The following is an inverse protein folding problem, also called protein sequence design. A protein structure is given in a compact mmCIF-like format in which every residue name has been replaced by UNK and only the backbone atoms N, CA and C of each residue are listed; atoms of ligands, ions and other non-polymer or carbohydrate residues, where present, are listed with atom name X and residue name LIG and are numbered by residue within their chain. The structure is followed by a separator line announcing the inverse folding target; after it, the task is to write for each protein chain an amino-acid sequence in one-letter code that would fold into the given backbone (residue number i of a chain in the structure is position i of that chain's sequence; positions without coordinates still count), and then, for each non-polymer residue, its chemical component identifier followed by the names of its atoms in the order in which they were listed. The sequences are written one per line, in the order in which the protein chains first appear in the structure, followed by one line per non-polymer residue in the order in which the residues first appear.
data_IF_548186073591
#
_entry.id   IF_548186073591
#
_cell.length_a   1.000
_cell.length_b   1.000
_cell.length_c   1.000
_cell.angle_alpha   90.00
_cell.angle_beta   90.00
_cell.angle_gamma   90.00
#
_symmetry.space_group_name_H-M   'P 1'
#
loop_
_entity.id
_entity.type
_entity.pdbx_description
1 polymer ?
#
# COMPACT_ATOMS: atom_id res chain seq x y z
N UNK A 1 25.52 12.19 -6.56
CA UNK A 1 24.87 10.63 -5.30
C UNK A 1 26.03 9.37 -4.79
N UNK A 2 26.65 9.20 -4.16
CA UNK A 2 27.69 7.76 -4.30
C UNK A 2 26.12 6.90 -4.02
N UNK A 3 26.57 5.80 -4.97
CA UNK A 3 25.59 4.50 -4.82
C UNK A 3 25.47 3.80 -3.21
N UNK A 4 24.53 4.38 -2.72
CA UNK A 4 24.55 3.26 -1.37
C UNK A 4 24.40 1.74 -1.41
N UNK A 5 25.89 1.57 -2.06
CA UNK A 5 26.00 0.20 -1.65
C UNK A 5 25.35 -1.20 -1.18
N UNK A 6 24.60 -1.61 -1.50
CA UNK A 6 23.59 -2.44 -1.11
C UNK A 6 21.79 -2.37 -0.77
N UNK A 7 21.80 -1.03 -0.69
CA UNK A 7 20.28 -0.41 -0.15
C UNK A 7 19.37 -0.73 -1.58
N UNK A 8 18.39 -1.11 -1.60
CA UNK A 8 16.98 -0.69 -2.01
C UNK A 8 17.09 0.70 -2.26
N UNK A 9 16.56 1.82 -3.26
CA UNK A 9 16.13 2.94 -2.89
C UNK A 9 14.63 2.74 -3.15
N UNK A 10 14.17 3.25 -2.35
CA UNK A 10 12.31 3.46 -2.43
C UNK A 10 12.22 4.94 -3.17
N UNK A 11 11.34 4.79 -4.16
CA UNK A 11 10.55 6.18 -4.63
C UNK A 11 8.77 6.00 -4.30
N UNK A 12 8.51 7.10 -3.45
CA UNK A 12 7.06 7.38 -3.28
C UNK A 12 6.68 8.24 -3.97
N UNK A 13 5.22 7.81 -4.25
CA UNK A 13 4.52 8.37 -5.32
C UNK A 13 2.96 8.50 -4.21
N UNK A 14 2.94 10.06 -4.41
CA UNK A 14 1.80 10.40 -3.77
C UNK A 14 2.19 10.75 -1.80
N UNK A 15 2.45 11.61 -1.73
CA UNK A 15 2.82 12.38 0.09
C UNK A 15 1.91 12.60 0.81
N UNK A 16 0.15 11.91 0.80
CA UNK A 16 -0.20 11.98 1.37
C UNK A 16 0.01 11.47 2.69
N UNK A 17 -0.88 11.56 3.99
CA UNK A 17 -0.75 10.90 4.87
C UNK A 17 0.21 9.35 5.38
N UNK A 18 -0.07 8.70 4.71
CA UNK A 18 0.23 7.25 4.32
C UNK A 18 1.94 7.44 3.40
N UNK A 19 1.77 8.20 2.39
CA UNK A 19 3.33 8.32 2.11
C UNK A 19 4.27 8.72 2.88
N UNK A 20 3.86 10.31 3.65
CA UNK A 20 4.60 10.94 4.86
C UNK A 20 4.93 9.52 5.96
N UNK A 21 4.25 8.51 6.43
CA UNK A 21 4.55 7.32 7.08
C UNK A 21 5.58 6.71 6.57
N UNK A 22 6.18 6.26 5.40
CA UNK A 22 6.61 5.51 4.60
C UNK A 22 7.98 6.09 3.87
N UNK A 23 7.98 7.82 4.03
CA UNK A 23 9.01 8.72 4.15
C UNK A 23 9.95 8.78 5.48
N UNK A 24 8.74 8.85 6.59
CA UNK A 24 9.69 8.58 7.81
C UNK A 24 10.36 7.53 8.53
N UNK A 25 9.84 6.36 7.97
CA UNK A 25 10.15 5.09 7.72
C UNK A 25 11.46 4.60 7.12
N UNK A 26 11.65 5.18 6.22
CA UNK A 26 12.49 4.96 5.39
C UNK A 26 14.15 5.62 5.74
N UNK A 27 13.74 6.69 6.32
CA UNK A 27 14.56 7.93 6.57
C UNK A 27 14.92 7.57 8.37
N UNK A 28 14.16 6.52 9.10
CA UNK A 28 14.36 6.07 10.41
C UNK A 28 14.28 7.91 11.39
N UNK A 29 13.15 9.12 10.54
CA UNK A 29 12.86 9.78 11.00
C UNK A 29 11.84 9.34 12.72
N UNK A 30 11.71 10.46 13.61
CA UNK A 30 11.33 10.05 14.63
C UNK A 30 9.74 10.46 14.45
N UNK A 31 9.12 9.11 15.76
CA UNK A 31 8.00 9.22 15.61
C UNK A 31 7.05 10.63 15.30
N UNK A 32 6.48 11.12 14.77
CA UNK A 32 5.30 11.97 15.30
C UNK A 32 5.02 12.96 16.09
N UNK A 33 4.11 11.67 16.98
CA UNK A 33 3.91 11.78 18.10
C UNK A 33 4.35 11.07 19.66
N UNK A 34 4.34 12.04 20.77
CA UNK A 34 4.85 10.84 21.90
C UNK A 34 4.19 9.94 21.87
N UNK A 35 4.83 8.94 22.27
CA UNK A 35 4.85 7.42 22.81
C UNK A 35 4.13 6.75 21.45
N UNK A 36 4.74 6.79 20.32
CA UNK A 36 4.63 6.08 19.06
C UNK A 36 5.63 5.57 19.19
N UNK A 37 5.76 4.41 18.69
CA UNK A 37 6.83 3.26 18.65
C UNK A 37 6.93 3.00 17.06
N UNK A 38 7.95 3.66 16.61
CA UNK A 38 8.33 3.13 14.86
C UNK A 38 9.09 2.19 14.87
N UNK A 39 8.95 0.86 14.13
CA UNK A 39 10.03 -0.19 13.71
C UNK A 39 10.74 0.28 13.04
N UNK A 40 12.94 -0.03 13.48
CA UNK A 40 13.64 0.83 12.26
C UNK A 40 13.20 -0.06 10.75
N UNK A 41 13.83 1.06 10.21
CA UNK A 41 14.24 0.91 8.67
C UNK A 41 15.20 -0.34 8.42
N UNK A 42 15.08 -0.96 8.02
CA UNK A 42 16.15 -2.16 7.56
C UNK A 42 17.20 -1.18 6.57
N UNK A 43 17.99 -1.98 7.22
CA UNK A 43 19.73 -1.19 7.09
C UNK A 43 19.71 -1.67 5.04
N UNK A 44 19.18 -2.53 4.77
CA UNK A 44 19.18 -2.61 3.00
C UNK A 44 17.76 -2.06 2.48
N UNK A 45 17.64 -0.95 2.71
CA UNK A 45 16.45 -0.17 2.50
C UNK A 45 16.55 1.71 2.56
N UNK A 46 16.23 2.12 1.75
CA UNK A 46 16.57 3.56 1.71
C UNK A 46 15.26 4.51 1.04
N UNK A 47 15.24 5.72 1.29
CA UNK A 47 14.49 6.76 0.25
C UNK A 47 15.05 7.36 -0.42
N UNK A 48 15.34 6.82 -1.86
CA UNK A 48 15.40 7.00 -2.88
C UNK A 48 15.13 8.19 -3.92
N UNK A 49 13.87 8.67 -4.03
CA UNK A 49 12.98 9.58 -4.27
C UNK A 49 11.25 9.74 -3.89
N UNK A 50 11.10 10.99 -3.96
CA UNK A 50 9.95 12.02 -3.60
C UNK A 50 9.29 12.03 -5.31
N UNK A 51 7.72 12.00 -4.63
CA UNK A 51 6.96 12.22 -6.13
C UNK A 51 5.67 13.06 -5.77
N UNK A 52 5.37 13.93 -5.99
CA UNK A 52 3.71 14.66 -5.86
C UNK A 52 3.84 15.75 -6.82
N UNK A 53 2.24 15.48 -7.05
CA UNK A 53 1.75 16.72 -8.07
C UNK A 53 1.77 18.39 -6.88
N UNK A 54 1.24 18.27 -5.79
CA UNK A 54 1.15 19.26 -4.65
C UNK A 54 2.40 20.11 -4.66
N UNK A 55 2.91 20.93 -4.66
CA UNK A 55 3.60 22.53 -5.09
C UNK A 55 3.59 22.25 -3.28
N UNK A 56 2.69 22.26 -2.41
CA UNK A 56 2.90 22.57 -0.57
C UNK A 56 3.85 21.40 0.04
N UNK A 57 3.54 20.25 -0.84
CA UNK A 57 4.12 18.64 -1.12
C UNK A 57 5.61 18.79 -1.09
N UNK A 58 5.98 19.75 -2.68
CA UNK A 58 7.25 19.93 -3.14
C UNK A 58 8.15 20.56 -1.84
N UNK A 59 7.46 21.67 -1.44
CA UNK A 59 7.88 22.63 -0.35
C UNK A 59 7.99 21.75 0.87
N UNK A 60 7.53 21.04 1.31
CA UNK A 60 7.72 20.35 2.72
C UNK A 60 8.69 19.38 2.35
N UNK A 61 8.84 19.01 1.55
CA UNK A 61 9.81 17.42 1.03
C UNK A 61 10.98 17.50 1.20
N UNK A 62 11.52 19.10 0.53
CA UNK A 62 12.72 19.37 0.30
C UNK A 62 13.08 20.28 1.35
N UNK A 63 12.40 21.22 2.58
CA UNK A 63 12.80 21.18 4.21
C UNK A 63 13.06 19.59 4.70
N UNK A 64 11.80 18.95 4.99
CA UNK A 64 12.01 17.65 5.49
C UNK A 64 13.13 16.97 5.12
N UNK A 65 13.45 16.35 3.72
CA UNK A 65 14.04 15.38 3.54
C UNK A 65 15.60 16.33 2.17
N UNK A 66 15.70 17.32 2.38
CA UNK A 66 17.01 18.00 1.62
C UNK A 66 17.73 17.13 0.33
N UNK A 67 17.94 16.10 0.75
CA UNK A 67 19.07 15.41 0.31
C UNK A 67 18.43 14.24 -1.16
N UNK A 68 17.37 14.19 -0.51
CA UNK A 68 16.16 13.04 -1.29
C UNK A 68 16.01 13.88 -3.12
N UNK A 69 15.83 13.53 -3.94
CA UNK A 69 15.21 13.96 -4.76
C UNK A 69 13.78 14.25 -5.38
N UNK A 70 12.85 15.24 -5.44
CA UNK A 70 11.35 15.40 -5.60
C UNK A 70 11.21 15.50 -7.02
N UNK A 71 9.82 14.85 -7.68
CA UNK A 71 9.42 14.83 -8.79
C UNK A 71 8.21 15.12 -8.98
N UNK A 72 7.54 15.64 -9.95
CA UNK A 72 6.21 16.46 -10.02
C UNK A 72 5.73 15.03 -10.91
N UNK A 73 6.73 14.57 -12.10
CA UNK A 73 5.65 13.39 -12.32
C UNK A 73 6.42 12.23 -11.88
N UNK A 74 5.44 11.45 -11.87
CA UNK A 74 5.97 9.79 -11.44
C UNK A 74 6.94 9.33 -12.48
N UNK A 75 6.64 9.37 -13.78
CA UNK A 75 7.30 8.68 -14.53
C UNK A 75 8.74 9.20 -15.09
N UNK A 76 9.08 10.88 -14.74
CA UNK A 76 10.16 10.94 -14.83
C UNK A 76 11.04 10.22 -13.83
N UNK A 77 10.15 10.28 -12.23
CA UNK A 77 10.92 9.58 -11.30
C UNK A 77 11.38 8.53 -11.47
N UNK A 78 10.57 7.44 -12.54
CA UNK A 78 11.15 5.86 -12.74
C UNK A 78 11.75 6.33 -13.67
N UNK A 79 12.05 7.01 -14.87
CA UNK A 79 13.09 6.56 -15.33
C UNK A 79 14.56 7.77 -15.43
N UNK A 80 14.31 8.05 -14.18
CA UNK A 80 15.53 8.69 -13.50
C UNK A 80 16.98 8.37 -12.91
N UNK A 81 16.31 6.67 -13.08
CA UNK A 81 17.87 6.05 -12.33
C UNK A 81 17.76 6.31 -10.66
N UNK A 82 17.43 7.08 -9.61
CA UNK A 82 17.34 7.27 -8.58
C UNK A 82 16.63 6.27 -7.91
N UNK A 83 16.09 5.38 -8.25
CA UNK A 83 14.88 4.52 -7.54
C UNK A 83 15.39 3.04 -8.04
N UNK A 84 14.82 2.03 -7.00
CA UNK A 84 15.37 0.62 -7.40
C UNK A 84 13.28 -0.31 -7.23
N UNK A 85 13.10 0.26 -6.21
CA UNK A 85 11.25 0.37 -6.45
C UNK A 85 10.60 1.33 -6.17
N UNK A 86 8.71 1.42 -6.33
CA UNK A 86 8.31 2.52 -5.92
C UNK A 86 7.17 1.54 -5.34
N UNK A 87 6.86 2.95 -4.29
CA UNK A 87 5.75 2.52 -3.53
C UNK A 87 4.15 3.49 -3.26
N UNK A 88 3.56 3.01 -4.23
CA UNK A 88 2.37 3.86 -4.63
C UNK A 88 1.63 4.14 -3.40
N UNK A 89 0.81 5.46 -3.53
CA UNK A 89 0.13 6.04 -2.14
C UNK A 89 -0.89 6.85 -2.60
N UNK A 90 -1.09 7.30 -3.68
CA UNK A 90 -1.96 8.04 -4.64
C UNK A 90 -3.83 7.76 -4.49
N UNK A 91 -4.57 8.35 -4.84
CA UNK A 91 -5.88 7.40 -4.62
C UNK A 91 -6.15 7.17 -5.66
N UNK A 92 -6.96 5.80 -5.10
CA UNK A 92 -7.49 4.44 -5.61
C UNK A 92 -6.99 4.74 -6.82
N UNK A 93 -7.72 5.27 -7.72
CA UNK A 93 -8.05 5.02 -8.95
C UNK A 93 -6.21 5.07 -10.33
N UNK A 94 -5.52 5.86 -9.61
CA UNK A 94 -4.46 5.61 -10.17
C UNK A 94 -3.19 4.63 -9.75
N UNK A 95 -3.64 3.61 -8.97
CA UNK A 95 -2.60 2.69 -8.62
C UNK A 95 -2.85 1.95 -9.56
N UNK A 96 -3.72 1.12 -10.28
CA UNK A 96 -3.72 0.37 -11.30
C UNK A 96 -2.61 0.91 -12.95
N UNK A 97 -2.28 2.10 -13.12
CA UNK A 97 -1.76 2.96 -14.25
C UNK A 97 -0.43 3.15 -13.92
N UNK A 98 -0.30 3.74 -12.20
CA UNK A 98 1.68 3.86 -12.05
C UNK A 98 2.14 3.09 -11.97
N UNK A 99 1.37 1.26 -11.19
CA UNK A 99 1.76 -0.11 -11.11
C UNK A 99 2.28 -0.50 -12.78
N UNK A 100 1.07 -0.45 -13.71
CA UNK A 100 1.42 -1.14 -15.32
C UNK A 100 3.01 -0.25 -15.58
N UNK A 101 2.87 0.66 -15.56
CA UNK A 101 4.13 1.70 -16.48
C UNK A 101 4.89 0.99 -15.10
N UNK A 102 4.85 1.52 -13.94
CA UNK A 102 6.49 0.79 -13.15
C UNK A 102 6.72 -0.56 -13.88
N UNK A 103 6.27 -1.27 -13.77
CA UNK A 103 6.82 -2.85 -14.10
C UNK A 103 6.47 -3.02 -15.73
N UNK A 104 6.11 -2.32 -16.44
CA UNK A 104 6.52 -2.08 -17.98
C UNK A 104 8.01 -1.80 -18.06
N UNK A 105 8.21 -0.81 -17.41
CA UNK A 105 9.75 -0.10 -17.25
C UNK A 105 10.56 -0.94 -16.55
N UNK A 106 10.24 -2.30 -15.76
CA UNK A 106 11.11 -3.05 -15.13
C UNK A 106 11.63 -2.60 -13.51
N UNK A 107 10.77 -1.73 -13.09
CA UNK A 107 10.35 -0.92 -12.00
C UNK A 107 9.88 -2.64 -10.88
N UNK A 108 10.67 -2.84 -9.60
CA UNK A 108 9.46 -3.25 -8.52
C UNK A 108 8.68 -2.28 -8.12
N UNK A 109 7.30 -2.87 -8.00
CA UNK A 109 5.97 -2.31 -7.18
C UNK A 109 5.71 -2.52 -6.02
N UNK A 110 5.11 -2.39 -5.34
CA UNK A 110 4.33 -1.85 -3.83
C UNK A 110 3.87 -1.27 -4.19
N UNK A 111 2.42 -1.24 -4.30
CA UNK A 111 0.90 -1.35 -4.13
C UNK A 111 0.02 -0.48 -2.93
N UNK A 112 0.09 0.17 -2.48
CA UNK A 112 -1.04 0.66 -1.30
C UNK A 112 -2.50 0.19 -1.87
N UNK A 113 -2.96 -0.57 -0.56
CA UNK A 113 -4.51 -1.05 -0.87
C UNK A 113 -5.38 -0.36 -0.70
N UNK A 114 -6.67 -0.23 -1.68
CA UNK A 114 -7.28 -1.10 -2.25
C UNK A 114 -5.95 -1.14 -3.50
N UNK A 115 -6.08 -2.33 -3.88
CA UNK A 115 -5.45 -2.65 -5.49
C UNK A 115 -5.89 -2.00 -7.01
N UNK A 116 -7.17 -1.52 -6.74
CA UNK A 116 -7.96 -0.79 -7.74
C UNK A 116 -9.62 -0.99 -7.22
N UNK A 117 -10.10 0.35 -7.89
CA UNK A 117 -11.16 -0.06 -7.49
C UNK A 117 -12.09 -0.40 -8.35
N UNK A 118 -12.01 -0.72 -9.75
CA UNK A 118 -12.68 -1.82 -10.54
C UNK A 118 -12.14 -2.93 -10.76
N UNK A 119 -12.61 -4.14 -10.66
CA UNK A 119 -12.10 -5.57 -10.91
C UNK A 119 -11.26 -5.62 -12.28
N UNK A 120 -11.57 -5.00 -13.57
CA UNK A 120 -11.01 -4.49 -14.70
C UNK A 120 -9.71 -4.48 -14.92
N UNK A 121 -9.51 -3.28 -14.24
CA UNK A 121 -8.60 -2.56 -13.98
C UNK A 121 -7.03 -3.59 -12.74
N UNK A 122 -7.38 -4.15 -11.93
CA UNK A 122 -6.74 -4.76 -11.17
C UNK A 122 -6.86 -6.06 -12.17
N UNK A 123 -7.40 -6.54 -12.90
CA UNK A 123 -7.20 -8.20 -13.85
C UNK A 123 -5.92 -7.31 -15.05
N UNK A 124 -5.97 -6.05 -15.46
CA UNK A 124 -4.89 -5.96 -16.31
C UNK A 124 -3.81 -5.54 -15.72
N UNK A 125 -3.64 -5.19 -13.70
CA UNK A 125 -2.44 -5.16 -12.82
C UNK A 125 -2.09 -6.69 -12.90
N UNK A 126 -2.37 -7.54 -12.61
CA UNK A 126 -2.66 -9.26 -12.43
C UNK A 126 -1.88 -9.36 -14.24
N UNK A 127 -2.31 -9.37 -15.16
CA UNK A 127 -2.20 -9.85 -16.20
C UNK A 127 -0.25 -9.25 -16.66
N UNK A 128 -0.16 -7.99 -16.41
CA UNK A 128 0.89 -7.05 -16.75
C UNK A 128 1.87 -7.85 -15.66
N UNK A 129 2.05 -8.02 -14.25
CA UNK A 129 2.87 -8.77 -13.26
C UNK A 129 3.14 -9.71 -13.64
N UNK A 130 2.33 -11.44 -14.58
CA UNK A 130 2.20 -12.56 -14.97
C UNK A 130 3.34 -12.41 -16.30
N UNK A 131 3.02 -10.87 -16.74
CA UNK A 131 4.09 -11.01 -17.98
C UNK A 131 5.43 -10.38 -17.65
N UNK A 132 5.68 -9.74 -16.70
CA UNK A 132 6.91 -9.30 -16.02
C UNK A 132 7.19 -10.01 -14.84
N UNK A 133 7.68 -11.47 -14.56
CA UNK A 133 8.22 -12.55 -13.68
C UNK A 133 9.52 -11.60 -13.07
N UNK A 134 10.23 -11.35 -13.72
CA UNK A 134 11.54 -10.19 -13.34
C UNK A 134 11.27 -9.33 -12.58
N UNK A 135 10.13 -8.69 -12.81
CA UNK A 135 9.92 -7.71 -10.97
C UNK A 135 8.73 -8.13 -9.96
N UNK A 136 9.16 -7.56 -9.32
CA UNK A 136 8.75 -8.10 -7.67
C UNK A 136 7.53 -7.08 -7.38
N UNK A 137 5.83 -7.68 -7.66
CA UNK A 137 4.77 -6.87 -7.87
C UNK A 137 4.32 -7.30 -6.35
N UNK A 138 3.71 -6.19 -5.64
CA UNK A 138 2.67 -6.63 -4.11
C UNK A 138 1.87 -5.58 -4.00
N UNK A 139 0.97 -6.16 -2.90
CA UNK A 139 -0.06 -5.11 -2.34
C UNK A 139 0.41 -4.98 -0.55
N UNK A 140 0.12 -3.90 -0.40
CA UNK A 140 0.42 -3.45 0.78
C UNK A 140 -0.98 -3.96 1.83
N UNK A 141 -0.65 -5.44 1.74
CA UNK A 141 -1.22 -6.02 2.99
C UNK A 141 -1.05 -6.23 4.36
N UNK A 142 -0.27 -5.05 5.00
CA UNK A 142 0.76 -5.27 5.71
C UNK A 142 0.10 -6.06 7.24
N UNK A 143 -1.12 -6.04 7.86
CA UNK A 143 -1.37 -6.61 8.28
C UNK A 143 -1.34 -8.22 8.22
N UNK A 144 -1.01 -9.01 7.19
CA UNK A 144 0.18 -10.11 7.02
C UNK A 144 1.17 -10.48 7.70
N UNK A 145 1.59 -9.26 8.01
CA UNK A 145 3.02 -9.49 8.64
C UNK A 145 2.98 -9.44 10.66
N UNK A 146 1.47 -8.83 10.92
CA UNK A 146 1.39 -9.15 11.87
C UNK A 146 1.53 -10.56 12.81
N UNK A 147 2.18 -10.46 14.03
CA UNK A 147 2.08 -12.01 14.44
C UNK A 147 1.12 -12.54 15.28
N UNK A 148 -0.04 -12.10 15.76
CA UNK A 148 -1.25 -12.36 15.69
C UNK A 148 -1.88 -13.21 14.83
N UNK A 149 -1.93 -12.46 13.43
CA UNK A 149 -2.93 -12.96 12.72
C UNK A 149 -2.28 -14.12 11.71
N UNK A 150 -0.41 -14.08 11.91
CA UNK A 150 0.28 -15.59 11.52
C UNK A 150 -0.07 -16.38 11.91
N UNK A 151 -0.14 -16.30 13.64
CA UNK A 151 -0.24 -17.83 14.14
C UNK A 151 -1.99 -18.33 14.05
N UNK A 152 -2.83 -17.25 14.04
CA UNK A 152 -3.80 -17.46 14.07
C UNK A 152 -3.68 -18.64 12.54
N UNK A 153 -3.39 -18.08 11.55
CA UNK A 153 -2.73 -18.85 10.25
C UNK A 153 -2.52 -19.65 10.47
N UNK A 154 -1.34 -20.15 11.33
CA UNK A 154 -0.56 -21.07 11.74
C UNK A 154 -1.53 -22.35 12.24
N UNK A 155 -2.24 -22.03 12.90
CA UNK A 155 -3.81 -22.94 14.20
C UNK A 155 -4.31 -23.59 13.11
N UNK A 156 -5.34 -22.66 12.11
CA UNK A 156 -6.02 -23.39 11.29
C UNK A 156 -5.67 -24.16 10.35
N UNK A 157 -4.14 -23.63 9.33
CA UNK A 157 -3.61 -24.33 9.06
C UNK A 157 -3.11 -25.80 9.10
N UNK A 158 -2.96 -26.14 10.28
CA UNK A 158 -2.03 -27.24 11.18
C UNK A 158 -3.54 -28.20 11.05
N UNK A 159 -4.42 -27.94 11.35
CA UNK A 159 -6.12 -28.56 11.05
C UNK A 159 -6.24 -29.07 12.72
N UNK A 160 -5.18 -28.27 13.47
CA UNK A 160 -5.65 -28.40 14.99
C UNK A 160 -7.17 -28.13 15.10
N UNK A 161 -7.72 -27.72 14.65
CA UNK A 161 -9.10 -27.04 15.22
C UNK A 161 -10.04 -27.69 14.10
N UNK A 162 -9.72 -28.66 13.14
CA UNK A 162 -10.43 -29.51 12.39
C UNK A 162 -11.05 -28.70 11.31
N UNK A 163 -12.38 -28.93 10.37
CA UNK A 163 -13.03 -28.49 9.48
C UNK A 163 -13.62 -27.14 9.86
N UNK A 164 -13.29 -26.17 9.40
CA UNK A 164 -13.90 -24.39 9.93
C UNK A 164 -15.08 -24.44 9.06
N UNK A 165 -16.46 -24.43 10.46
CA UNK A 165 -17.86 -24.63 9.89
C UNK A 165 -18.42 -23.48 9.51
N UNK A 166 -18.23 -22.42 10.26
CA UNK A 166 -18.26 -20.98 10.42
C UNK A 166 -17.05 -20.05 10.69
N UNK A 167 -17.07 -18.83 10.04
CA UNK A 167 -16.05 -17.22 10.55
C UNK A 167 -16.98 -16.34 10.05
N UNK A 168 -16.68 -16.11 11.12
CA UNK A 168 -17.37 -14.18 11.28
C UNK A 168 -16.50 -12.94 12.15
N UNK A 169 -16.38 -12.44 10.46
CA UNK A 169 -15.56 -11.22 11.60
C UNK A 169 -16.40 -9.79 11.74
N UNK A 170 -16.44 -9.30 12.84
CA UNK A 170 -16.94 -8.09 13.98
C UNK A 170 -16.06 -7.07 13.90
N UNK A 171 -16.39 -5.70 13.06
CA UNK A 171 -15.39 -4.48 13.49
C UNK A 171 -16.63 -3.69 13.93
N UNK A 172 -15.94 -3.12 15.25
CA UNK A 172 -17.06 -2.28 16.15
C UNK A 172 -16.10 -1.38 16.60
N UNK A 173 -14.99 -1.01 16.13
CA UNK A 173 -13.77 -0.19 17.33
C UNK A 173 -13.35 0.59 16.14
N UNK A 174 -14.04 0.68 14.83
CA UNK A 174 -13.50 2.04 13.40
C UNK A 174 -14.58 2.74 13.89
N UNK A 175 -13.74 3.98 14.25
CA UNK A 175 -14.93 5.23 14.08
C UNK A 175 -13.72 6.39 13.35
N UNK A 176 -14.54 6.91 12.43
CA UNK A 176 -13.97 7.87 11.94
C UNK A 176 -14.39 9.56 12.05
N UNK A 177 -13.99 9.92 12.32
CA UNK A 177 -14.06 11.78 12.60
C UNK A 177 -14.34 12.31 11.11
N UNK A 178 -15.52 13.25 11.17
CA UNK A 178 -15.44 14.03 10.53
C UNK A 178 -13.90 15.19 9.90
N UNK A 179 -13.13 14.61 11.12
CA UNK A 179 -11.83 16.10 10.49
C UNK A 179 -10.95 14.30 9.81
N UNK A 180 -11.36 13.30 10.21
CA UNK A 180 -10.68 12.43 8.75
C UNK A 180 -10.72 12.73 7.26
N UNK A 181 -12.11 12.62 7.22
CA UNK A 181 -13.14 13.35 5.60
C UNK A 181 -12.44 14.26 5.23
N UNK A 182 -12.35 15.24 5.53
CA UNK A 182 -12.07 16.72 6.04
C UNK A 182 -10.58 16.91 5.33
N UNK A 183 -9.73 15.84 5.75
CA UNK A 183 -8.45 15.51 5.01
C UNK A 183 -7.93 16.20 3.80
N UNK A 184 -8.95 15.62 2.97
CA UNK A 184 -8.88 15.41 1.45
C UNK A 184 -9.80 15.68 0.94
N UNK A 185 -10.09 16.41 -0.31
CA UNK A 185 -11.41 16.52 -1.10
C UNK A 185 -11.91 15.02 -1.54
N UNK A 186 -10.98 14.50 -1.88
CA UNK A 186 -11.31 12.96 -2.53
C UNK A 186 -11.99 12.10 -1.60
N UNK A 187 -11.82 11.76 -0.31
CA UNK A 187 -12.64 11.41 0.93
C UNK A 187 -13.57 11.00 0.71
N UNK A 188 -14.68 10.02 1.10
CA UNK A 188 -15.99 9.70 1.15
C UNK A 188 -16.60 10.23 0.37
N UNK A 189 -16.19 9.93 -1.07
CA UNK A 189 -16.37 10.22 -2.49
C UNK A 189 -16.63 9.05 -3.55
N UNK A 190 -17.61 8.78 -4.42
CA UNK A 190 -17.58 7.91 -5.14
C UNK A 190 -16.04 7.81 -6.00
N UNK A 191 -16.43 9.39 -6.60
CA UNK A 191 -15.18 10.00 -7.77
C UNK A 191 -13.61 9.50 -7.01
N UNK A 192 -13.42 9.87 -5.83
CA UNK A 192 -12.35 10.01 -5.09
C UNK A 192 -12.10 8.36 -4.49
N UNK A 193 -12.55 7.73 -3.40
CA UNK A 193 -12.42 6.38 -3.60
C UNK A 193 -13.30 5.21 -3.86
N UNK A 194 -14.08 5.30 -4.99
CA UNK A 194 -14.57 4.48 -5.73
C UNK A 194 -15.30 3.41 -5.15
N UNK A 195 -15.87 3.34 -3.85
CA UNK A 195 -16.80 2.60 -2.96
C UNK A 195 -16.69 3.05 -1.54
N UNK A 196 -17.47 2.49 -0.80
CA UNK A 196 -17.91 2.35 0.71
C UNK A 196 -16.57 1.79 1.92
N UNK A 197 -17.18 1.16 2.54
CA UNK A 197 -15.90 0.72 4.03
C UNK A 197 -15.66 -0.47 3.08
N UNK A 198 -16.19 -0.96 2.13
CA UNK A 198 -15.37 -2.51 2.39
C UNK A 198 -13.91 -2.22 0.86
N UNK A 199 -14.24 -1.02 0.13
CA UNK A 199 -13.09 -0.70 -0.62
C UNK A 199 -11.87 0.03 -0.17
N UNK A 200 -12.08 0.34 0.98
CA UNK A 200 -11.19 1.58 1.68
C UNK A 200 -10.92 1.24 2.98
N UNK A 201 -12.02 0.70 3.68
CA UNK A 201 -11.94 0.53 5.51
C UNK A 201 -11.20 -1.11 5.93
N UNK A 202 -12.49 -1.64 5.16
CA UNK A 202 -12.19 -3.11 5.40
C UNK A 202 -11.27 -4.37 4.38
N UNK A 203 -10.66 -3.61 3.46
CA UNK A 203 -9.52 -4.48 2.51
C UNK A 203 -8.73 -5.60 3.24
N UNK A 204 -8.35 -4.85 4.53
CA UNK A 204 -7.32 -6.02 5.31
C UNK A 204 -7.99 -6.73 5.47
N UNK A 205 -9.27 -6.63 6.48
CA UNK A 205 -10.32 -7.78 7.08
C UNK A 205 -10.31 -8.56 6.03
N UNK A 206 -10.56 -8.34 4.97
CA UNK A 206 -11.18 -9.42 3.84
C UNK A 206 -10.38 -10.01 3.08
N UNK A 207 -9.06 -9.46 3.10
CA UNK A 207 -7.79 -9.94 2.88
C UNK A 207 -7.32 -11.11 3.87
N UNK A 208 -7.17 -10.55 5.17
CA UNK A 208 -6.93 -11.58 5.86
C UNK A 208 -8.14 -12.78 6.73
N UNK A 209 -9.24 -12.41 6.25
CA UNK A 209 -10.26 -13.66 6.28
C UNK A 209 -10.10 -14.59 5.27
N UNK A 210 -9.87 -14.34 3.70
CA UNK A 210 -9.57 -15.06 2.95
C UNK A 210 -8.44 -15.95 3.13
N UNK A 211 -6.98 -15.10 3.44
CA UNK A 211 -5.60 -15.54 4.04
C UNK A 211 -6.15 -16.58 5.32
N UNK A 212 -6.79 -16.24 6.16
CA UNK A 212 -6.83 -17.03 7.48
C UNK A 212 -7.55 -18.63 7.26
N UNK A 213 -8.82 -18.37 6.28
CA UNK A 213 -9.70 -19.73 6.27
C UNK A 213 -10.27 -20.08 4.90
N UNK A 214 -8.95 -19.21 4.28
CA UNK A 214 -9.71 -19.94 2.86
C UNK A 214 -10.26 -19.17 1.87
N UNK A 215 -10.67 -19.44 0.53
CA UNK A 215 -11.34 -18.82 -0.27
C UNK A 215 -12.88 -18.83 0.15
N UNK A 216 -13.47 -17.61 -0.02
CA UNK A 216 -14.45 -17.15 0.28
C UNK A 216 -15.85 -17.36 -0.75
N UNK A 217 -15.82 -17.85 -2.01
CA UNK A 217 -16.26 -18.05 -2.66
C UNK A 217 -17.19 -18.96 -2.62
N UNK A 218 -16.97 -20.17 -1.61
CA UNK A 218 -17.80 -20.93 -1.17
C UNK A 218 -18.57 -20.54 0.39
N UNK A 219 -18.39 -19.49 0.86
CA UNK A 219 -18.71 -19.22 1.95
C UNK A 219 -20.02 -17.95 2.25
N UNK A 220 -20.01 -17.74 0.78
CA UNK A 220 -21.32 -16.42 0.57
C UNK A 220 -22.18 -16.48 -0.37
N UNK A 221 -23.49 -17.25 -0.62
CA UNK A 221 -23.99 -17.40 -1.89
C UNK A 221 -24.74 -15.98 -1.73
N UNK A 222 -24.89 -15.01 -2.50
CA UNK A 222 -25.41 -14.19 -2.62
C UNK A 222 -26.74 -13.87 -2.91
N UNK A 223 -27.28 -13.15 -2.01
CA UNK A 223 -28.85 -13.49 -2.08
C UNK A 223 -29.60 -12.88 -3.46
N UNK A 224 -28.54 -12.88 -4.33
CA UNK A 224 -28.69 -11.54 -5.66
C UNK A 224 -28.28 -13.25 -6.88
N UNK A 225 -27.86 -14.24 -7.02
CA UNK A 225 -27.20 -15.25 -7.15
C UNK A 225 -28.83 -16.23 -7.67
#
# INVERSE_FOLDING_TARGET
MEKTEGKIRYGLIGIGAQGGSYARFLTNAPAPFPGMVCAPCPDNCALGALCDIDPEKEKMCKEQYPDVPFFKDWKDMIASGTVDAIITTVPHYLHHEISIYAMEHGMNVLCEKPAGVRSKDVQKMIACAKAHPEVSFGIMFNQRTNKLYQKIKEIVASGELGEIRRSQWMINSWWRPDSYYQQSAWRATWGGEGGGVLVNQAPHQLDLWQWICGCLLYTSPSPRD
#
